data_IF_215022630231
#
_entry.id   IF_215022630231
#
_cell.length_a   1.000
_cell.length_b   1.000
_cell.length_c   1.000
_cell.angle_alpha   90.00
_cell.angle_beta   90.00
_cell.angle_gamma   90.00
#
_symmetry.space_group_name_H-M   'P 1'
#
loop_
_entity.id
_entity.type
_entity.pdbx_description
1 polymer ?
#
# COMPACT_ATOMS: atom_id res chain seq x y z
N UNK A 1 -3.85 -14.41 16.44
CA UNK A 1 -2.75 -13.57 15.58
C UNK A 1 -3.56 -12.26 16.29
N UNK A 2 -1.96 -11.34 16.88
CA UNK A 2 -2.78 -10.15 17.39
C UNK A 2 -2.74 -9.17 16.48
N UNK A 3 -3.35 -7.86 16.84
CA UNK A 3 -3.87 -6.80 16.18
C UNK A 3 -2.65 -5.70 15.46
N UNK A 4 -1.76 -6.12 16.30
CA UNK A 4 -0.53 -5.41 16.26
C UNK A 4 0.76 -6.34 14.99
N UNK A 5 0.32 -8.05 14.67
CA UNK A 5 0.65 -8.28 13.70
C UNK A 5 0.10 -7.75 12.62
N UNK A 6 -1.17 -7.80 12.55
CA UNK A 6 -1.87 -7.53 11.59
C UNK A 6 -1.10 -6.51 10.92
N UNK A 7 -0.79 -5.47 11.22
CA UNK A 7 0.53 -4.08 10.69
C UNK A 7 1.61 -5.42 10.38
N UNK A 8 2.48 -5.70 11.35
CA UNK A 8 3.68 -6.26 10.31
C UNK A 8 3.32 -7.49 9.29
N UNK A 9 2.06 -7.92 9.19
CA UNK A 9 2.12 -8.88 7.73
C UNK A 9 2.02 -7.58 6.90
N UNK A 10 1.06 -6.75 6.73
CA UNK A 10 0.90 -5.49 6.02
C UNK A 10 2.54 -5.58 5.31
N UNK A 11 3.22 -5.11 6.56
CA UNK A 11 4.67 -4.25 5.96
C UNK A 11 5.48 -5.75 5.33
N UNK A 12 5.41 -6.97 5.78
CA UNK A 12 5.86 -8.07 4.97
C UNK A 12 5.12 -8.84 3.90
N UNK A 13 3.84 -8.44 3.13
CA UNK A 13 3.06 -8.51 2.17
C UNK A 13 3.87 -6.79 1.19
N UNK A 14 3.86 -6.17 1.47
CA UNK A 14 4.58 -5.03 0.82
C UNK A 14 6.29 -5.42 0.46
N UNK A 15 6.74 -6.56 1.10
CA UNK A 15 8.47 -6.95 1.14
C UNK A 15 9.42 -6.08 1.62
N UNK A 16 8.65 -5.89 3.16
CA UNK A 16 9.04 -5.17 4.10
C UNK A 16 9.84 -5.84 5.08
N UNK A 17 11.09 -6.11 5.84
CA UNK A 17 10.79 -6.67 7.14
C UNK A 17 10.05 -6.12 7.68
N UNK A 18 9.58 -6.93 9.30
CA UNK A 18 8.39 -6.97 9.98
C UNK A 18 9.23 -5.57 11.24
N UNK A 19 8.24 -5.09 11.32
CA UNK A 19 9.00 -4.14 12.86
C UNK A 19 9.04 -5.25 14.07
N UNK A 20 8.22 -5.88 14.15
CA UNK A 20 7.94 -6.49 15.43
C UNK A 20 8.22 -8.38 15.10
N UNK A 21 8.46 -8.98 15.61
CA UNK A 21 8.61 -10.80 15.40
C UNK A 21 7.12 -11.22 15.57
N UNK A 22 6.91 -11.81 14.48
CA UNK A 22 5.41 -12.63 14.33
C UNK A 22 5.43 -13.75 14.86
N UNK A 23 4.28 -14.09 15.74
CA UNK A 23 4.14 -15.23 16.33
C UNK A 23 4.24 -16.27 15.35
N UNK A 24 4.50 -17.35 15.80
CA UNK A 24 4.68 -18.78 14.87
C UNK A 24 3.35 -19.19 14.20
N UNK A 25 2.24 -18.55 14.58
CA UNK A 25 0.58 -18.92 13.85
C UNK A 25 0.70 -17.76 13.20
N UNK A 26 1.02 -16.53 13.34
CA UNK A 26 0.89 -15.43 12.28
C UNK A 26 1.86 -15.81 10.95
N UNK A 27 3.40 -16.30 11.65
CA UNK A 27 3.76 -16.38 10.70
C UNK A 27 3.70 -17.79 9.57
N UNK A 28 3.28 -18.98 10.00
CA UNK A 28 2.11 -20.11 9.65
C UNK A 28 1.14 -19.48 8.35
N UNK A 29 0.05 -18.52 8.52
CA UNK A 29 -0.58 -18.18 8.13
C UNK A 29 -0.19 -17.37 6.76
N UNK A 30 1.11 -16.57 7.24
CA UNK A 30 1.57 -15.31 6.32
C UNK A 30 2.47 -16.49 5.01
N UNK A 31 2.71 -17.53 5.37
CA UNK A 31 3.74 -18.68 4.28
C UNK A 31 2.52 -19.21 3.48
N UNK A 32 1.02 -19.23 4.35
CA UNK A 32 0.12 -19.79 3.22
C UNK A 32 -0.22 -18.77 1.94
N UNK A 33 0.08 -17.45 2.13
CA UNK A 33 -0.35 -16.22 1.36
C UNK A 33 0.89 -16.37 0.43
N UNK A 34 2.03 -16.28 1.22
CA UNK A 34 2.84 -15.78 0.23
C UNK A 34 3.44 -16.78 -0.48
N UNK A 35 3.56 -16.59 -1.70
CA UNK A 35 4.06 -17.45 -2.55
C UNK A 35 5.62 -18.00 -2.56
N UNK A 36 5.81 -19.13 -2.64
CA UNK A 36 7.19 -19.81 -2.29
C UNK A 36 8.20 -18.83 -3.09
N UNK A 37 7.95 -18.52 -3.97
CA UNK A 37 8.84 -18.02 -5.31
C UNK A 37 8.91 -16.23 -4.62
N UNK A 38 10.22 -15.68 -4.37
CA UNK A 38 10.37 -14.22 -4.33
C UNK A 38 10.38 -12.98 -5.24
N UNK A 39 10.09 -13.88 -6.65
CA UNK A 39 9.96 -12.55 -7.55
C UNK A 39 8.27 -12.33 -7.87
N UNK A 40 7.44 -13.63 -7.53
CA UNK A 40 5.95 -13.41 -7.42
C UNK A 40 5.51 -12.60 -5.96
N UNK A 41 5.83 -12.26 -5.31
CA UNK A 41 5.55 -11.64 -4.06
C UNK A 41 4.50 -10.42 -4.44
N UNK A 42 3.35 -9.83 -3.64
CA UNK A 42 2.77 -9.39 -3.95
C UNK A 42 2.99 -7.35 -3.59
N UNK A 43 2.57 -6.73 -4.61
CA UNK A 43 3.44 -5.26 -4.63
C UNK A 43 2.45 -4.29 -4.25
N UNK A 44 1.19 -5.25 -3.76
CA UNK A 44 0.13 -4.04 -3.49
C UNK A 44 -0.58 -5.15 -2.12
N UNK A 45 -1.04 -3.89 -1.31
CA UNK A 45 -1.75 -4.26 -0.13
C UNK A 45 -3.20 -3.83 0.04
N UNK A 46 -4.24 -3.93 0.02
CA UNK A 46 -5.55 -3.28 0.35
C UNK A 46 -5.88 -3.74 1.59
N UNK A 47 -5.78 -3.04 2.22
CA UNK A 47 -6.18 -3.08 3.72
C UNK A 47 -7.77 -2.16 3.79
N UNK A 48 -9.17 -2.95 4.55
CA UNK A 48 -10.05 -2.44 4.55
C UNK A 48 -10.51 -2.69 6.06
N UNK A 49 -10.96 -1.70 7.08
CA UNK A 49 -11.54 -1.95 8.30
C UNK A 49 -12.98 -2.01 8.03
N UNK A 50 -13.51 -2.43 8.59
CA UNK A 50 -15.40 -2.21 8.60
C UNK A 50 -15.51 -2.41 10.01
N UNK A 51 -16.33 -1.47 10.22
CA UNK A 51 -17.09 -1.34 11.58
C UNK A 51 -18.53 -1.59 11.67
N UNK A 52 -18.83 -1.86 12.89
CA UNK A 52 -20.21 -2.19 13.26
C UNK A 52 -20.36 -3.71 12.41
N UNK A 53 -19.64 -4.73 13.01
CA UNK A 53 -19.55 -6.19 12.30
C UNK A 53 -19.04 -7.24 12.77
N UNK A 54 -19.48 -8.11 14.05
CA UNK A 54 -19.33 -8.67 15.28
C UNK A 54 -18.52 -10.17 14.41
N UNK A 55 -19.24 -10.36 13.20
CA UNK A 55 -18.92 -11.76 12.94
C UNK A 55 -19.70 -11.98 11.31
N UNK A 56 -18.90 -11.40 10.22
CA UNK A 56 -19.43 -11.44 9.16
C UNK A 56 -19.54 -12.57 8.37
N UNK A 57 -19.29 -13.92 8.95
CA UNK A 57 -19.62 -15.33 8.63
C UNK A 57 -21.02 -15.92 8.82
N UNK A 58 -21.51 -15.24 9.68
CA UNK A 58 -23.14 -15.49 10.32
C UNK A 58 -24.21 -14.97 9.23
N UNK A 59 -23.73 -13.67 8.36
CA UNK A 59 -24.74 -13.40 7.65
C UNK A 59 -24.23 -13.15 6.18
N UNK A 60 -23.09 -13.94 5.88
CA UNK A 60 -23.07 -14.07 4.62
C UNK A 60 -22.00 -15.47 4.65
N UNK A 61 -22.22 -16.58 4.93
CA UNK A 61 -21.50 -17.54 4.86
C UNK A 61 -21.04 -18.48 3.74
N UNK A 62 -21.80 -18.06 3.14
CA UNK A 62 -21.46 -18.48 0.87
C UNK A 62 -20.53 -17.69 0.42
N UNK A 63 -20.37 -16.15 1.02
CA UNK A 63 -19.83 -15.51 0.23
C UNK A 63 -18.08 -15.36 -0.31
N UNK A 64 -18.58 -15.57 -1.74
CA UNK A 64 -16.98 -15.47 -2.39
C UNK A 64 -15.53 -15.21 -1.68
N UNK A 65 -16.12 -14.18 -1.18
CA UNK A 65 -14.52 -13.39 -0.62
C UNK A 65 -14.03 -14.60 0.19
N UNK A 66 -14.73 -15.16 1.41
CA UNK A 66 -14.71 -16.12 2.66
C UNK A 66 -14.10 -17.23 1.66
N UNK A 67 -14.49 -17.50 0.62
CA UNK A 67 -14.24 -19.21 0.00
C UNK A 67 -12.38 -19.40 0.31
N UNK A 68 -11.78 -18.50 -0.29
CA UNK A 68 -10.17 -18.44 -0.55
C UNK A 68 -9.38 -17.63 0.74
N UNK A 69 -10.81 -16.80 1.68
CA UNK A 69 -9.44 -16.35 2.20
C UNK A 69 -9.39 -16.86 3.89
N UNK A 70 -7.81 -16.53 4.83
CA UNK A 70 -7.19 -17.49 5.70
C UNK A 70 -7.84 -16.43 6.57
N UNK A 71 -8.65 -16.73 7.88
CA UNK A 71 -9.67 -16.63 8.72
C UNK A 71 -8.41 -16.08 10.13
N UNK A 72 -8.91 -15.08 10.63
CA UNK A 72 -8.04 -15.36 12.06
C UNK A 72 -8.92 -14.27 12.89
N UNK A 73 -9.09 -14.98 13.79
CA UNK A 73 -9.59 -14.03 15.09
C UNK A 73 -8.29 -13.34 15.79
N UNK A 74 -8.52 -11.94 16.24
CA UNK A 74 -7.79 -11.10 16.50
C UNK A 74 -7.95 -10.91 17.78
N UNK A 75 -7.13 -11.27 19.14
CA UNK A 75 -7.24 -10.64 20.36
C UNK A 75 -6.95 -9.13 20.75
N UNK A 76 -7.37 -8.69 21.15
CA UNK A 76 -7.39 -7.15 21.58
C UNK A 76 -6.70 -6.90 22.70
N UNK A 77 -5.05 -7.21 22.18
CA UNK A 77 -3.74 -6.96 23.04
C UNK A 77 -3.51 -5.39 22.39
N UNK A 78 -4.27 -4.98 21.86
CA UNK A 78 -3.80 -3.27 21.25
C UNK A 78 -5.05 -2.66 20.72
N UNK A 79 -5.34 -1.40 20.97
CA UNK A 79 -6.59 -0.80 20.36
C UNK A 79 -6.30 -0.01 19.17
N UNK A 80 -5.01 -0.24 18.13
CA UNK A 80 -4.66 -0.13 17.25
C UNK A 80 -3.68 -1.20 16.02
N UNK A 81 -4.20 -0.93 14.82
CA UNK A 81 -2.87 -1.78 13.53
C UNK A 81 -2.19 -0.48 13.33
N UNK A 82 -1.13 -0.62 14.22
CA UNK A 82 0.25 0.32 13.64
C UNK A 82 0.87 -0.36 12.29
N UNK A 83 0.87 0.17 10.95
CA UNK A 83 1.81 -0.54 9.84
C UNK A 83 2.89 0.26 9.73
N UNK A 84 3.89 -0.41 9.81
CA UNK A 84 5.01 0.64 9.86
C UNK A 84 5.66 -0.18 8.69
N UNK A 85 5.90 1.64 8.00
CA UNK A 85 6.65 1.43 6.55
C UNK A 85 8.24 2.40 6.57
N UNK A 86 9.21 1.70 5.41
CA UNK A 86 10.17 2.21 5.49
C UNK A 86 10.49 3.84 5.06
N UNK A 87 9.87 3.98 4.08
CA UNK A 87 9.99 5.32 3.50
C UNK A 87 9.29 5.47 2.56
N UNK A 88 8.46 7.09 2.15
CA UNK A 88 7.83 7.26 1.43
C UNK A 88 8.02 7.03 0.13
N UNK A 89 9.13 7.69 -0.29
CA UNK A 89 9.98 6.88 -1.79
C UNK A 89 9.32 5.25 -2.20
N UNK A 90 9.59 4.67 -1.07
CA UNK A 90 9.62 3.13 -1.25
C UNK A 90 7.99 2.44 -1.42
N UNK A 91 7.22 3.15 -0.57
CA UNK A 91 5.65 3.24 -0.67
C UNK A 91 5.11 4.05 -1.17
N UNK A 92 3.86 4.09 -2.03
CA UNK A 92 2.63 4.84 -1.85
C UNK A 92 1.55 4.58 -1.14
N UNK A 93 1.29 5.33 -0.56
CA UNK A 93 0.21 5.34 0.48
C UNK A 93 -1.05 5.99 -0.02
N UNK A 94 -2.78 5.02 -0.85
CA UNK A 94 -3.59 5.58 -0.63
C UNK A 94 -4.52 5.54 0.04
N UNK A 95 -5.09 6.64 0.74
CA UNK A 95 -6.32 6.83 1.86
C UNK A 95 -7.71 6.52 0.64
N UNK A 96 -8.80 5.99 1.37
CA UNK A 96 -9.89 5.34 0.91
C UNK A 96 -11.21 6.48 1.59
N UNK A 97 -10.15 6.90 2.63
CA UNK A 97 -11.69 7.97 3.61
C UNK A 97 -11.76 9.44 3.08
N UNK A 98 -11.17 9.76 1.96
CA UNK A 98 -11.54 11.07 1.26
C UNK A 98 -13.25 11.09 1.51
N UNK A 99 -13.61 11.88 1.79
CA UNK A 99 -15.39 12.08 2.01
C UNK A 99 -15.35 12.50 0.52
N UNK A 100 -16.49 11.98 0.21
CA UNK A 100 -17.01 12.54 -1.45
C UNK A 100 -18.00 14.15 -1.37
N UNK A 101 -17.74 14.63 -1.79
CA UNK A 101 -18.35 16.33 -1.60
C UNK A 101 -19.43 15.95 -2.36
N UNK A 102 -19.77 15.90 -3.72
CA UNK A 102 -20.75 16.12 -4.33
C UNK A 102 -20.65 14.83 -5.41
N UNK A 103 -22.01 14.54 -5.85
CA UNK A 103 -22.53 13.28 -6.92
C UNK A 103 -22.97 13.36 -7.19
N UNK A 104 -23.50 13.13 -8.88
CA UNK A 104 -24.45 13.15 -9.89
C UNK A 104 -25.29 11.74 -10.16
N UNK A 105 -26.32 12.30 -10.45
CA UNK A 105 -27.55 11.22 -10.88
C UNK A 105 -26.60 9.88 -11.67
N UNK A 106 -25.92 10.40 -13.06
CA UNK A 106 -25.40 9.67 -13.42
C UNK A 106 -24.24 9.11 -13.00
N UNK A 107 -23.29 9.14 -11.96
CA UNK A 107 -22.90 8.39 -11.21
C UNK A 107 -23.18 7.52 -10.25
N UNK A 108 -24.41 7.96 -9.72
CA UNK A 108 -24.57 6.63 -9.30
C UNK A 108 -25.19 5.78 -10.10
N UNK A 109 -25.76 5.91 -10.95
CA UNK A 109 -26.41 5.02 -12.56
C UNK A 109 -25.11 3.94 -12.62
N UNK A 110 -23.85 4.73 -13.07
CA UNK A 110 -23.02 4.28 -12.89
C UNK A 110 -22.54 3.44 -12.12
N UNK A 111 -22.37 3.48 -10.90
CA UNK A 111 -22.24 2.71 -9.64
C UNK A 111 -23.20 1.72 -9.61
N UNK A 112 -24.80 1.79 -9.60
CA UNK A 112 -25.56 0.53 -9.60
C UNK A 112 -25.26 -0.25 -10.98
N UNK A 113 -25.13 0.14 -11.93
CA UNK A 113 -24.60 -0.38 -13.05
C UNK A 113 -23.81 -1.52 -12.85
N UNK A 114 -22.82 -1.13 -11.76
CA UNK A 114 -20.88 -1.72 -11.90
C UNK A 114 -21.35 -3.06 -10.74
N UNK A 115 -22.53 -2.84 -10.26
CA UNK A 115 -23.02 -3.85 -9.17
C UNK A 115 -24.09 -4.48 -9.84
N UNK A 116 -24.12 -4.49 -10.93
CA UNK A 116 -25.53 -5.10 -11.52
C UNK A 116 -26.76 -4.83 -11.57
N UNK A 117 -27.14 -3.21 -10.52
CA UNK A 117 -28.19 -3.17 -10.22
C UNK A 117 -28.97 -1.86 -11.63
N UNK A 118 -29.76 -1.40 -10.84
CA UNK A 118 -30.06 0.12 -11.75
C UNK A 118 -30.36 1.18 -10.72
N UNK A 119 -30.35 2.29 -10.75
CA UNK A 119 -31.21 3.65 -9.99
C UNK A 119 -32.10 4.27 -10.86
N UNK A 120 -33.26 4.51 -10.37
CA UNK A 120 -34.38 5.11 -11.05
C UNK A 120 -34.28 6.00 -9.89
N UNK A 121 -34.03 7.67 -11.36
CA UNK A 121 -34.53 8.77 -10.57
C UNK A 121 -35.82 9.46 -9.70
N UNK A 122 -36.07 10.32 -8.93
CA UNK A 122 -36.86 10.45 -8.76
C UNK A 122 -37.08 12.07 -9.41
N UNK A 123 -38.61 11.87 -10.42
CA UNK A 123 -38.76 12.95 -11.02
C UNK A 123 -39.00 14.64 -10.90
N UNK A 124 -39.29 14.76 -8.98
CA UNK A 124 -39.19 15.79 -8.68
C UNK A 124 -38.43 16.13 -7.86
N UNK A 125 -37.34 15.19 -7.15
CA UNK A 125 -36.34 15.94 -6.41
C UNK A 125 -35.10 15.23 -6.85
N UNK A 126 -33.86 15.83 -7.56
CA UNK A 126 -32.46 15.33 -7.78
C UNK A 126 -31.92 14.36 -6.31
N UNK A 127 -31.67 13.02 -6.89
CA UNK A 127 -30.49 12.29 -5.74
C UNK A 127 -31.74 11.92 -5.02
N UNK A 128 -32.72 11.38 -4.71
CA UNK A 128 -33.93 10.91 -4.15
C UNK A 128 -34.38 9.39 -4.73
N UNK A 129 -33.86 9.21 -5.72
CA UNK A 129 -34.38 7.73 -6.04
C UNK A 129 -34.14 6.52 -5.88
N UNK A 130 -34.63 5.35 -6.36
CA UNK A 130 -34.72 4.14 -5.83
C UNK A 130 -33.26 3.68 -6.37
N UNK A 131 -32.04 3.08 -5.91
CA UNK A 131 -31.01 2.28 -5.70
C UNK A 131 -31.50 0.83 -5.59
N UNK A 132 -31.38 0.15 -6.77
CA UNK A 132 -32.05 -1.22 -6.92
C UNK A 132 -30.32 -2.39 -7.08
N UNK A 133 -29.79 -3.07 -5.77
CA UNK A 133 -28.88 -3.33 -6.37
C UNK A 133 -29.38 -5.13 -5.94
N UNK A 134 -28.94 -6.53 -6.81
CA UNK A 134 -29.27 -7.43 -6.54
C UNK A 134 -28.40 -8.13 -5.53
N UNK A 135 -28.72 -9.16 -4.83
CA UNK A 135 -27.52 -9.99 -4.17
C UNK A 135 -27.53 -11.17 -5.06
N UNK A 136 -26.63 -11.81 -4.61
CA UNK A 136 -26.28 -13.42 -4.51
C UNK A 136 -27.80 -14.26 -4.50
N UNK A 137 -28.11 -14.26 -3.62
CA UNK A 137 -29.46 -15.14 -3.41
C UNK A 137 -30.59 -15.04 -4.50
N UNK A 138 -30.41 -13.85 -5.25
CA UNK A 138 -31.44 -13.39 -6.08
C UNK A 138 -32.60 -12.00 -5.26
N UNK A 139 -32.20 -12.37 -4.52
CA UNK A 139 -32.78 -11.26 -3.67
C UNK A 139 -32.87 -9.99 -4.09
N UNK A 140 -33.38 -8.46 -4.08
CA UNK A 140 -33.14 -7.32 -4.52
C UNK A 140 -33.25 -6.05 -3.32
N UNK A 141 -31.82 -5.59 -3.19
CA UNK A 141 -31.66 -4.24 -2.10
C UNK A 141 -32.41 -3.06 -2.82
N UNK A 142 -33.15 -2.61 -1.96
CA UNK A 142 -33.81 -1.43 -2.42
C UNK A 142 -33.75 -0.43 -1.40
N UNK A 143 -32.47 0.36 -2.21
CA UNK A 143 -32.71 1.75 -1.46
C UNK A 143 -33.15 2.69 -1.22
N UNK A 144 -33.51 3.50 -0.83
CA UNK A 144 -34.76 4.51 -1.21
C UNK A 144 -33.59 5.76 -0.66
N UNK A 145 -33.37 6.32 -1.61
CA UNK A 145 -32.60 7.57 -1.78
C UNK A 145 -33.35 9.07 -1.17
N UNK A 146 -34.68 8.83 -0.71
CA UNK A 146 -35.40 9.87 0.10
C UNK A 146 -35.46 9.54 1.59
N UNK A 147 -34.99 8.47 1.98
CA UNK A 147 -34.84 7.96 3.39
C UNK A 147 -32.94 8.36 4.00
N UNK A 148 -33.20 9.32 4.67
CA UNK A 148 -31.80 9.72 5.37
C UNK A 148 -30.82 8.53 5.45
N UNK A 149 -31.24 7.65 6.20
CA UNK A 149 -30.09 6.35 6.60
C UNK A 149 -29.86 5.51 5.38
N UNK A 150 -30.86 5.32 4.43
CA UNK A 150 -30.55 4.81 3.09
C UNK A 150 -29.38 5.32 2.30
N UNK A 151 -29.76 6.55 2.35
CA UNK A 151 -28.73 7.85 1.34
C UNK A 151 -27.44 7.81 2.19
N UNK A 152 -27.22 7.98 3.51
CA UNK A 152 -26.18 8.29 4.40
C UNK A 152 -24.94 7.12 4.18
N UNK A 153 -25.67 5.57 3.79
CA UNK A 153 -25.24 4.58 3.80
C UNK A 153 -24.64 4.04 2.29
N UNK A 154 -25.54 4.61 1.33
CA UNK A 154 -25.42 4.36 0.11
C UNK A 154 -24.25 5.23 -0.25
N UNK A 155 -24.23 6.66 0.37
CA UNK A 155 -23.19 7.48 -0.02
C UNK A 155 -21.24 7.40 0.53
N UNK A 156 -21.64 6.56 1.79
CA UNK A 156 -20.28 6.03 2.06
C UNK A 156 -19.88 5.07 1.21
N UNK A 157 -21.04 3.87 0.94
CA UNK A 157 -20.68 2.87 -0.69
C UNK A 157 -20.17 3.38 -1.47
N UNK A 158 -20.85 4.64 -1.69
CA UNK A 158 -20.54 4.94 -3.21
C UNK A 158 -18.87 5.91 -3.30
N UNK A 159 -18.90 6.73 -1.98
CA UNK A 159 -17.45 7.21 -2.06
C UNK A 159 -16.18 6.06 -2.06
N UNK A 160 -16.25 5.08 -0.96
CA UNK A 160 -15.52 3.49 -1.35
C UNK A 160 -15.30 3.18 -2.57
N UNK A 161 -15.87 3.02 -3.39
CA UNK A 161 -16.36 2.79 -5.02
C UNK A 161 -15.62 3.78 -5.32
N UNK A 162 -15.74 5.12 -5.10
CA UNK A 162 -15.03 5.94 -5.83
C UNK A 162 -13.63 6.39 -5.96
N UNK A 163 -13.25 6.06 -4.53
CA UNK A 163 -12.05 6.38 -3.98
C UNK A 163 -11.24 5.28 -4.34
N UNK A 164 -12.03 3.62 -4.65
CA UNK A 164 -11.10 2.49 -4.93
C UNK A 164 -10.57 2.88 -6.96
N UNK A 165 -11.91 3.27 -7.64
CA UNK A 165 -11.50 3.99 -9.02
C UNK A 165 -10.57 4.74 -8.93
N UNK A 166 -10.34 5.89 -7.94
CA UNK A 166 -9.24 6.86 -8.23
C UNK A 166 -8.13 6.28 -7.41
N UNK A 167 -7.64 5.23 -6.87
CA UNK A 167 -6.62 4.51 -6.38
C UNK A 167 -6.27 3.68 -7.46
N UNK A 168 -7.09 2.89 -8.62
CA UNK A 168 -6.14 2.28 -9.90
C UNK A 168 -5.78 3.25 -10.98
N UNK A 169 -6.76 4.24 -11.17
CA UNK A 169 -6.20 5.19 -11.72
C UNK A 169 -4.61 5.76 -11.34
N UNK A 170 -4.25 6.21 -9.91
CA UNK A 170 -3.11 6.27 -9.54
C UNK A 170 -1.94 5.48 -9.68
N UNK A 171 -2.31 3.98 -9.75
CA UNK A 171 -2.15 3.09 -9.89
C UNK A 171 -1.67 2.86 -11.48
N UNK A 172 -2.58 2.65 -12.43
CA UNK A 172 -1.73 3.32 -13.54
C UNK A 172 -0.88 3.93 -13.84
N UNK A 173 -0.89 4.83 -13.67
CA UNK A 173 -0.15 6.40 -13.48
C UNK A 173 1.70 5.75 -12.70
N UNK A 174 1.40 5.02 -12.42
CA UNK A 174 2.39 4.40 -10.88
C UNK A 174 2.96 3.48 -11.69
N UNK A 175 2.16 2.48 -12.01
CA UNK A 175 3.19 1.52 -13.51
C UNK A 175 3.64 1.82 -14.15
N UNK A 176 3.39 3.10 -15.05
CA UNK A 176 4.98 3.69 -16.27
C UNK A 176 5.74 4.14 -15.32
N UNK A 177 5.75 4.30 -13.81
CA UNK A 177 7.11 5.16 -13.91
C UNK A 177 8.67 4.34 -13.21
N UNK A 178 9.17 4.76 -13.64
CA UNK A 178 10.41 4.19 -13.25
C UNK A 178 10.89 3.01 -12.63
N UNK A 179 10.59 4.03 -11.50
CA UNK A 179 10.71 3.49 -9.97
C UNK A 179 9.42 2.90 -9.92
N UNK A 180 8.78 1.59 -9.69
CA UNK A 180 7.68 1.12 -9.09
C UNK A 180 7.84 0.99 -7.54
N UNK A 181 6.98 2.23 -6.40
CA UNK A 181 7.05 1.77 -5.23
C UNK A 181 6.16 0.54 -5.00
N UNK A 182 6.09 -0.53 -3.61
CA UNK A 182 5.08 -0.92 -3.08
C UNK A 182 4.00 -0.04 -3.13
N UNK A 183 2.55 -0.68 -3.15
CA UNK A 183 1.64 0.21 -2.92
C UNK A 183 0.60 -0.01 -1.78
N UNK A 184 0.01 0.79 -0.85
CA UNK A 184 -0.45 0.26 0.44
C UNK A 184 -2.14 0.87 -0.05
N UNK A 185 -2.86 1.10 -0.16
CA UNK A 185 -4.54 1.16 -0.48
C UNK A 185 -5.46 0.77 1.04
N UNK A 186 -5.42 1.69 1.63
CA UNK A 186 -6.10 1.77 3.20
C UNK A 186 -7.13 2.63 3.44
N UNK A 187 -8.05 2.40 3.80
CA UNK A 187 -9.41 2.53 4.17
C UNK A 187 -10.17 1.64 5.15
N UNK A 188 -11.40 2.71 5.93
CA UNK A 188 -12.35 2.28 7.00
C UNK A 188 -13.87 2.54 6.20
N UNK A 189 -14.77 1.61 6.40
CA UNK A 189 -16.49 1.18 6.31
C UNK A 189 -16.89 1.75 7.55
N UNK A 190 -17.52 2.63 8.01
CA UNK A 190 -18.47 2.69 9.08
C UNK A 190 -19.73 2.81 8.60
N UNK A 191 -20.26 2.37 7.40
CA UNK A 191 -22.08 2.65 6.91
C UNK A 191 -22.84 1.40 8.37
N UNK A 192 -22.01 0.29 8.24
CA UNK A 192 -22.55 -0.33 9.00
C UNK A 192 -22.88 0.37 10.46
N UNK A 193 -21.91 0.37 11.07
CA UNK A 193 -22.18 1.22 12.18
C UNK A 193 -22.94 2.14 12.37
N UNK A 194 -23.25 3.15 11.13
CA UNK A 194 -24.14 4.35 11.47
C UNK A 194 -25.60 3.68 10.92
N UNK A 195 -25.85 2.77 10.55
CA UNK A 195 -27.10 2.22 10.49
C UNK A 195 -27.31 1.22 11.93
N UNK A 196 -27.07 0.89 12.37
CA UNK A 196 -26.97 0.27 13.76
C UNK A 196 -26.95 1.52 14.95
N UNK A 197 -26.74 2.64 14.53
CA UNK A 197 -26.67 3.35 15.55
C UNK A 197 -28.16 4.46 15.25
N UNK A 198 -28.69 4.51 14.29
CA UNK A 198 -30.04 5.24 14.10
C UNK A 198 -31.01 4.33 14.40
N UNK A 199 -30.87 2.95 14.71
CA UNK A 199 -32.13 1.93 15.33
C UNK A 199 -33.40 1.70 14.13
N UNK A 200 -32.83 1.73 12.74
CA UNK A 200 -33.92 1.78 11.65
C UNK A 200 -35.16 0.83 12.13
N UNK A 201 -36.06 1.08 12.43
CA UNK A 201 -37.30 -0.41 12.70
C UNK A 201 -37.22 -1.40 12.09
N UNK A 202 -36.50 -0.86 10.61
CA UNK A 202 -37.25 -1.50 9.27
C UNK A 202 -35.79 -3.30 9.67
N UNK A 203 -34.88 -3.10 9.98
CA UNK A 203 -34.21 -4.36 10.22
C UNK A 203 -33.10 -4.11 8.78
N UNK A 204 -32.68 -2.51 9.11
CA UNK A 204 -31.88 -2.32 7.40
C UNK A 204 -30.62 -2.89 8.10
N UNK A 205 -29.85 -2.93 9.07
CA UNK A 205 -28.66 -3.40 9.51
C UNK A 205 -28.29 -4.26 8.50
N UNK A 206 -29.20 -5.53 8.81
CA UNK A 206 -28.42 -6.66 8.36
C UNK A 206 -28.41 -6.89 6.85
N UNK A 207 -29.40 -6.07 5.79
CA UNK A 207 -30.20 -5.56 4.83
C UNK A 207 -27.96 -4.65 3.84
N UNK A 208 -28.23 -3.94 4.85
CA UNK A 208 -27.11 -2.97 4.58
C UNK A 208 -25.16 -4.28 4.78
N UNK A 209 -25.49 -4.71 6.16
CA UNK A 209 -24.34 -5.81 5.65
C UNK A 209 -24.30 -6.60 4.55
N UNK A 210 -25.44 -7.46 3.90
CA UNK A 210 -25.08 -8.24 3.10
C UNK A 210 -24.67 -7.42 1.54
N UNK A 211 -25.59 -6.13 1.52
CA UNK A 211 -24.89 -5.27 0.41
C UNK A 211 -23.34 -5.15 0.57
N UNK A 212 -22.86 -4.90 1.47
CA UNK A 212 -21.65 -4.30 1.94
C UNK A 212 -20.80 -5.87 1.19
N UNK A 213 -21.00 -7.36 2.04
CA UNK A 213 -20.26 -8.39 1.55
C UNK A 213 -20.51 -8.71 0.29
N UNK A 214 -22.09 -8.23 -0.34
CA UNK A 214 -21.85 -8.71 -1.65
C UNK A 214 -21.09 -7.34 -3.06
N UNK A 215 -20.96 -7.00 -2.09
CA UNK A 215 -20.13 -5.15 -2.77
C UNK A 215 -18.47 -6.13 -3.10
N UNK A 216 -17.93 -6.31 -1.95
CA UNK A 216 -16.83 -6.04 -1.51
C UNK A 216 -15.81 -7.57 -2.52
N UNK A 217 -16.32 -8.84 -2.59
CA UNK A 217 -15.79 -9.28 -3.91
C UNK A 217 -15.90 -8.55 -4.77
N UNK A 218 -17.03 -7.84 -5.43
CA UNK A 218 -16.63 -7.26 -6.62
C UNK A 218 -15.53 -5.62 -6.71
N UNK A 219 -15.27 -5.31 -5.99
CA UNK A 219 -14.60 -4.41 -5.64
C UNK A 219 -12.60 -5.14 -5.75
N UNK A 220 -12.58 -6.02 -4.69
CA UNK A 220 -11.41 -6.82 -4.77
C UNK A 220 -11.21 -7.40 -6.14
N UNK A 221 -11.99 -8.09 -6.91
CA UNK A 221 -12.02 -8.62 -8.64
C UNK A 221 -11.32 -7.60 -9.11
N UNK A 222 -11.97 -6.23 -8.98
CA UNK A 222 -11.76 -4.92 -10.10
C UNK A 222 -9.90 -4.22 -9.50
N UNK A 223 -9.63 -4.76 -8.17
CA UNK A 223 -8.66 -4.57 -7.81
C UNK A 223 -7.83 -5.84 -8.58
N UNK A 224 -8.20 -6.93 -8.12
CA UNK A 224 -6.81 -7.91 -8.61
C UNK A 224 -6.63 -7.48 -10.04
N UNK A 225 -7.63 -7.16 -10.83
CA UNK A 225 -7.69 -7.23 -12.04
C UNK A 225 -6.45 -6.02 -12.93
N UNK A 226 -7.09 -4.72 -11.92
CA UNK A 226 -6.22 -3.75 -12.37
C UNK A 226 -4.28 -4.29 -12.01
N UNK A 227 -4.26 -4.97 -10.66
CA UNK A 227 -2.84 -4.98 -10.45
C UNK A 227 -2.73 -6.47 -11.17
N UNK A 228 -3.44 -7.08 -11.82
CA UNK A 228 -2.59 -8.25 -12.48
C UNK A 228 -2.27 -9.00 -11.29
N UNK A 229 -3.06 -9.55 -10.43
CA UNK A 229 -2.88 -10.57 -9.41
C UNK A 229 -2.01 -10.03 -8.42
N UNK A 230 -1.50 -8.76 -8.21
CA UNK A 230 -0.14 -8.71 -7.43
C UNK A 230 -0.83 -8.25 -6.42
N UNK A 231 -1.81 -8.07 -6.21
CA UNK A 231 -2.66 -7.14 -4.77
C UNK A 231 -2.93 -8.48 -3.58
N UNK A 232 -3.08 -8.07 -2.65
CA UNK A 232 -3.32 -9.21 -1.68
C UNK A 232 -4.64 -8.39 -0.51
N UNK A 233 -5.40 -8.54 -0.39
CA UNK A 233 -6.72 -8.17 0.48
C UNK A 233 -6.53 -8.49 1.83
N UNK A 234 -6.86 -7.38 3.03
CA UNK A 234 -6.88 -7.67 4.36
C UNK A 234 -7.76 -6.48 4.83
N UNK A 235 -8.90 -8.11 5.23
CA UNK A 235 -10.17 -7.16 5.78
C UNK A 235 -10.24 -7.69 7.21
N UNK A 236 -10.50 -5.90 7.96
CA UNK A 236 -10.78 -6.20 9.66
C UNK A 236 -11.77 -5.81 10.06
N UNK A 237 -12.71 -7.05 10.31
CA UNK A 237 -13.84 -6.45 10.95
C UNK A 237 -13.82 -6.18 12.48
N UNK A 238 -14.76 -5.01 12.83
CA UNK A 238 -14.61 -4.45 14.08
C UNK A 238 -16.08 -4.13 14.40
N UNK A 239 -16.49 -5.20 15.73
CA UNK A 239 -17.28 -5.29 15.93
C UNK A 239 -18.14 -3.47 16.92
N UNK A 240 -19.58 -3.68 17.12
CA UNK A 240 -20.28 -2.00 17.56
C UNK A 240 -19.93 -1.63 18.53
N UNK A 241 -19.06 -2.65 19.59
CA UNK A 241 -19.02 -2.03 21.07
C UNK A 241 -18.16 -1.37 21.30
N UNK A 242 -17.25 -0.93 20.59
CA UNK A 242 -15.94 -0.19 20.37
C UNK A 242 -16.62 1.52 20.56
N UNK A 243 -16.03 2.16 20.84
CA UNK A 243 -16.03 4.24 20.48
C UNK A 243 -15.14 4.20 19.93
N UNK A 244 -15.55 3.63 18.56
CA UNK A 244 -14.35 4.41 17.37
C UNK A 244 -14.85 5.95 17.08
N UNK A 245 -13.92 6.81 17.98
CA UNK A 245 -13.40 8.25 17.19
C UNK A 245 -12.37 8.15 16.15
N UNK A 246 -11.65 7.33 15.97
CA UNK A 246 -10.32 7.12 15.23
C UNK A 246 -9.94 6.25 14.34
N UNK A 247 -9.51 5.69 13.22
CA UNK A 247 -9.54 4.76 12.66
C UNK A 247 -8.73 3.56 13.11
N UNK A 248 -8.70 2.77 13.07
CA UNK A 248 -8.48 1.05 13.58
C UNK A 248 -6.78 1.16 12.89
N UNK A 249 -6.64 1.10 11.90
CA UNK A 249 -5.31 0.95 11.05
C UNK A 249 -4.79 2.51 11.19
N UNK A 250 -3.15 2.03 11.33
CA UNK A 250 -2.64 3.60 11.39
C UNK A 250 -1.60 3.64 11.08
N UNK A 251 -0.69 4.34 9.67
CA UNK A 251 -0.01 4.30 8.76
C UNK A 251 1.05 4.87 9.32
N UNK A 252 2.14 4.68 9.58
CA UNK A 252 3.32 5.29 10.44
C UNK A 252 4.71 5.25 9.01
N UNK A 253 5.13 5.91 8.84
CA UNK A 253 6.85 5.88 8.05
C UNK A 253 7.88 6.20 9.25
N UNK A 254 8.67 4.88 9.36
CA UNK A 254 9.63 4.69 10.24
C UNK A 254 10.77 5.06 9.30
N UNK A 255 11.44 6.27 9.13
CA UNK A 255 12.41 6.44 8.78
C UNK A 255 14.04 5.70 9.53
N UNK A 256 14.17 4.87 8.60
CA UNK A 256 15.42 3.69 8.78
C UNK A 256 16.59 4.63 9.88
N UNK A 257 16.71 4.42 10.99
CA UNK A 257 18.43 4.79 11.56
C UNK A 257 19.08 4.47 10.72
N UNK A 258 20.12 5.46 10.21
CA UNK A 258 21.09 5.41 8.94
C UNK A 258 22.08 4.83 10.16
N UNK A 259 22.59 3.37 9.75
CA UNK A 259 23.95 3.16 10.57
C UNK A 259 24.17 4.24 10.19
N UNK A 260 24.66 4.60 12.29
CA UNK A 260 25.34 5.37 12.83
C UNK A 260 26.82 5.83 11.91
N UNK A 261 27.52 4.49 11.71
CA UNK A 261 28.55 4.95 10.89
C UNK A 261 28.56 5.33 9.17
N UNK A 262 27.66 6.14 8.85
CA UNK A 262 27.05 6.59 7.35
C UNK A 262 26.29 7.95 7.81
N UNK A 263 25.60 8.18 8.98
CA UNK A 263 25.43 9.61 10.00
C UNK A 263 25.75 10.48 9.83
N UNK A 264 26.74 10.72 9.82
CA UNK A 264 27.86 11.82 9.83
C UNK A 264 28.09 12.93 8.66
N UNK A 265 27.38 12.62 7.57
CA UNK A 265 26.99 13.79 6.86
C UNK A 265 26.13 14.30 7.02
N UNK A 266 26.32 15.63 7.71
CA UNK A 266 25.52 17.00 7.62
C UNK A 266 24.89 17.26 6.36
N UNK A 267 24.30 17.33 5.96
CA UNK A 267 23.63 18.09 4.86
C UNK A 267 25.04 18.27 3.93
N UNK A 268 25.41 18.48 2.91
CA UNK A 268 26.74 18.77 2.31
C UNK A 268 26.10 20.46 1.73
N UNK A 269 27.07 21.45 2.49
CA UNK A 269 26.76 22.54 1.98
C UNK A 269 27.47 22.22 0.90
N UNK A 270 27.29 23.39 -0.58
CA UNK A 270 27.72 23.05 -1.71
C UNK A 270 29.40 22.86 -1.77
N UNK A 271 30.27 23.25 -0.54
CA UNK A 271 31.87 23.24 -0.11
C UNK A 271 32.11 21.53 -0.20
N UNK A 272 31.15 20.78 0.52
CA UNK A 272 31.50 19.38 0.64
C UNK A 272 31.28 18.54 -0.42
N UNK A 273 30.20 18.79 -1.33
CA UNK A 273 30.28 18.45 -2.79
C UNK A 273 31.28 18.41 -3.49
N UNK A 274 31.97 19.43 -3.21
CA UNK A 274 32.89 19.74 -4.49
C UNK A 274 34.14 19.38 -3.74
N UNK A 275 34.59 19.12 -2.43
CA UNK A 275 35.71 18.18 -1.78
C UNK A 275 35.40 16.54 -2.07
N UNK A 276 34.37 15.81 -2.00
CA UNK A 276 34.07 15.03 -2.75
C UNK A 276 34.39 14.46 -3.62
N UNK A 277 33.85 14.94 -4.60
CA UNK A 277 33.99 15.21 -6.13
C UNK A 277 35.93 15.43 -6.28
N UNK A 278 36.23 16.27 -5.73
CA UNK A 278 37.92 16.03 -5.58
C UNK A 278 38.40 15.28 -5.23
N UNK A 279 38.28 14.66 -3.89
CA UNK A 279 38.31 13.24 -3.73
C UNK A 279 38.16 11.93 -4.54
N UNK A 280 37.36 11.39 -5.54
CA UNK A 280 37.10 10.85 -6.03
C UNK A 280 38.42 10.94 -7.21
N UNK A 281 38.43 12.12 -7.79
CA UNK A 281 38.75 12.41 -8.71
C UNK A 281 40.68 12.26 -8.64
N UNK A 282 40.67 12.59 -7.15
CA UNK A 282 42.53 12.61 -7.17
C UNK A 282 42.65 10.78 -6.97
N UNK A 283 41.58 9.95 -6.45
CA UNK A 283 41.64 8.55 -5.78
C UNK A 283 42.03 7.70 -7.12
N UNK A 284 40.67 8.26 -8.21
CA UNK A 284 41.24 7.75 -9.36
C UNK A 284 42.57 8.16 -10.26
N UNK A 285 43.01 9.13 -10.10
CA UNK A 285 44.23 9.66 -10.55
C UNK A 285 45.31 8.91 -9.84
N UNK A 286 45.47 8.19 -8.18
CA UNK A 286 46.37 7.73 -7.90
C UNK A 286 46.37 6.26 -8.33
N UNK A 287 45.25 5.74 -8.58
CA UNK A 287 44.77 4.64 -8.74
C UNK A 287 45.56 3.95 -10.27
N UNK A 288 45.05 5.56 -10.93
CA UNK A 288 45.69 5.27 -12.67
C UNK A 288 46.93 4.89 -12.90
N UNK A 289 47.66 5.98 -12.06
CA UNK A 289 49.15 6.15 -11.86
C UNK A 289 49.79 4.77 -11.18
N UNK A 290 49.30 4.39 -10.28
CA UNK A 290 50.07 2.98 -9.41
C UNK A 290 50.01 1.81 -10.65
N UNK A 291 48.53 1.94 -11.13
CA UNK A 291 48.66 0.70 -12.41
C UNK A 291 49.53 0.27 -13.63
N UNK A 292 49.76 2.09 -13.95
CA UNK A 292 50.67 2.28 -15.16
C UNK A 292 51.86 2.01 -14.61
N UNK A 293 52.71 2.45 -13.67
CA UNK A 293 53.64 1.94 -12.32
C UNK A 293 53.71 0.28 -12.53
N UNK A 294 53.11 -0.30 -11.99
CA UNK A 294 52.93 -1.59 -12.03
C UNK A 294 52.93 -2.50 -12.80
N UNK A 295 52.34 -1.70 -13.71
CA UNK A 295 52.28 -3.14 -15.51
C UNK A 295 53.89 -2.20 -15.99
N UNK A 296 54.46 -1.28 -16.33
CA UNK A 296 55.49 -0.79 -16.48
C UNK A 296 56.72 -2.01 -15.73
N UNK A 297 56.86 -1.96 -14.41
CA UNK A 297 57.58 -3.11 -13.83
C UNK A 297 57.30 -4.53 -14.24
N UNK A 298 56.03 -4.36 -14.41
CA UNK A 298 55.65 -6.06 -15.01
C UNK A 298 56.31 -6.44 -16.21
N UNK A 299 56.40 -5.57 -17.51
CA UNK A 299 56.54 -5.30 -18.52
C UNK A 299 58.11 -5.53 -18.17
N UNK A 300 58.94 -4.72 -17.52
CA UNK A 300 60.67 -4.43 -17.43
C UNK A 300 60.87 -5.97 -17.13
N UNK A 301 60.33 -6.62 -16.02
CA UNK A 301 60.57 -8.01 -15.42
C UNK A 301 60.63 -8.97 -16.45
N UNK A 302 59.39 -9.02 -17.79
CA UNK A 302 58.96 -9.80 -18.38
C UNK A 302 60.46 -9.53 -19.49
N UNK A 303 60.79 -8.36 -19.83
CA UNK A 303 61.98 -8.06 -20.84
C UNK A 303 63.25 -7.80 -20.53
N UNK A 304 63.91 -8.24 -19.56
CA UNK A 304 65.04 -7.68 -19.18
C UNK A 304 65.52 -6.74 -19.49
N UNK A 305 65.13 -5.74 -19.48
CA UNK A 305 65.42 -4.35 -20.14
C UNK A 305 65.96 -3.70 -19.53
N UNK A 306 67.27 -3.16 -19.29
CA UNK A 306 67.96 -1.73 -18.74
C UNK A 306 68.17 -0.33 -19.17
N UNK A 307 66.82 0.04 -18.94
CA UNK A 307 66.27 1.14 -18.88
C UNK A 307 66.20 2.36 -17.72
N UNK A 308 67.69 2.60 -17.26
CA UNK A 308 67.62 3.82 -16.27
C UNK A 308 67.44 5.08 -16.52
N UNK A 309 67.31 5.82 -17.97
CA UNK A 309 67.51 6.97 -17.77
C UNK A 309 66.02 7.88 -17.80
N UNK A 310 65.34 6.91 -18.50
CA UNK A 310 63.81 7.57 -18.90
C UNK A 310 62.86 7.51 -17.55
N UNK A 311 63.12 7.09 -16.59
CA UNK A 311 61.90 6.99 -15.75
C UNK A 311 61.98 8.03 -14.98
N UNK A 312 62.93 8.29 -14.19
CA UNK A 312 62.90 9.80 -13.89
C UNK A 312 62.79 10.89 -14.05
N UNK A 313 62.93 11.16 -15.45
CA UNK A 313 62.25 12.70 -16.06
C UNK A 313 61.06 12.85 -16.51
N UNK A 314 59.83 11.39 -16.26
CA UNK A 314 58.88 11.56 -16.17
C UNK A 314 58.21 11.40 -14.95
N UNK A 315 58.37 10.91 -13.86
CA UNK A 315 58.65 11.48 -12.88
C UNK A 315 58.00 13.17 -12.53
N UNK A 316 59.42 13.72 -12.78
CA UNK A 316 59.76 15.17 -12.25
C UNK A 316 58.86 15.67 -13.30
N UNK A 317 58.01 15.41 -14.55
CA UNK A 317 57.49 16.58 -15.53
C UNK A 317 55.88 16.36 -15.24
N UNK A 318 55.44 15.04 -14.34
CA UNK A 318 54.13 14.87 -14.65
C UNK A 318 53.67 15.42 -12.78
N UNK A 319 54.45 15.32 -11.66
CA UNK A 319 54.29 15.98 -10.77
C UNK A 319 54.03 17.33 -10.12
N UNK A 320 55.06 18.17 -10.74
CA UNK A 320 55.51 19.52 -10.90
C UNK A 320 54.05 20.30 -11.91
N UNK A 321 53.53 19.89 -12.74
CA UNK A 321 52.24 20.07 -13.71
C UNK A 321 51.05 20.49 -13.23
N UNK A 322 50.83 19.70 -12.29
CA UNK A 322 48.95 19.38 -11.69
C UNK A 322 49.21 19.96 -9.85
N UNK A 323 50.44 20.10 -9.61
CA UNK A 323 50.58 21.18 -8.21
C UNK A 323 50.32 22.80 -7.64
N UNK A 324 50.33 23.35 -9.33
CA UNK A 324 50.25 24.75 -9.70
C UNK A 324 48.99 24.87 -10.30
#
# INVERSE_FOLDING_TARGET
>A
MLLTEVGATASVLLGFPPPITLSAAGSSKLNEVLISNPFDRPRAVFMLEVSGVDDPLVVGPKNALFHKALKSSVGLGSSKVDVQLPDEEQVSVISLDEPLRDYTEEEINDFASWLGGSYVPDATKPLHGILAIPLENGDDVNLHMSKKVHREFASKLFALFHNIRKAMQMHEDLSQALHRPAELIVGSFDGIKTLQEQQDADGFDKLGMRLLLATLPKIFDSLQTAYEGQIVGVFVFNGASQPVSKPLINVMFTSRPSPRWLAETKTPTNTTLAAQVLVRRTLAWITGVVLLIATLLGVRSVLNISWVPAFAWFLEFFVFKHFL
#
